data_IF_268372659199
#
_entry.id   IF_268372659199
#
_cell.length_a   1.000
_cell.length_b   1.000
_cell.length_c   1.000
_cell.angle_alpha   90.00
_cell.angle_beta   90.00
_cell.angle_gamma   90.00
#
_symmetry.space_group_name_H-M   'P 1'
#
loop_
_entity.id
_entity.type
_entity.pdbx_description
1 polymer ?
#
# COMPACT_ATOMS: atom_id res chain seq x y z
N UNK A 1 -58.13 -55.64 16.54
CA UNK A 1 -57.20 -54.94 17.61
C UNK A 1 -55.94 -55.92 17.29
N UNK A 2 -55.05 -54.90 17.04
CA UNK A 2 -53.27 -54.91 16.58
C UNK A 2 -53.22 -55.56 15.47
N UNK A 3 -52.81 -55.25 14.33
CA UNK A 3 -52.15 -55.34 13.13
C UNK A 3 -50.87 -54.81 13.37
N UNK A 4 -49.70 -55.35 13.43
CA UNK A 4 -48.37 -54.86 12.90
C UNK A 4 -47.76 -55.57 11.63
N UNK A 5 -47.23 -54.87 10.91
CA UNK A 5 -46.75 -55.91 9.71
C UNK A 5 -45.36 -55.41 9.70
N UNK A 6 -44.46 -56.59 9.07
CA UNK A 6 -43.48 -56.43 9.11
C UNK A 6 -42.32 -55.52 8.69
N UNK A 7 -41.42 -54.79 8.60
CA UNK A 7 -40.22 -53.62 7.97
C UNK A 7 -39.20 -54.87 7.15
N UNK A 8 -39.42 -53.75 5.84
CA UNK A 8 -39.00 -54.02 4.90
C UNK A 8 -38.29 -52.64 4.14
N UNK A 9 -36.92 -52.21 4.30
CA UNK A 9 -36.30 -51.54 3.13
C UNK A 9 -35.00 -51.38 3.71
N UNK A 10 -33.83 -52.24 3.44
CA UNK A 10 -33.02 -51.72 2.64
C UNK A 10 -31.94 -50.35 2.13
N UNK A 11 -30.40 -51.47 2.86
CA UNK A 11 -29.20 -50.85 2.17
C UNK A 11 -29.36 -48.91 1.87
N UNK A 12 -27.84 -48.49 2.70
CA UNK A 12 -27.80 -46.91 1.89
C UNK A 12 -26.40 -47.36 1.81
N UNK A 13 -25.87 -47.74 0.99
CA UNK A 13 -24.28 -47.23 0.15
C UNK A 13 -23.59 -45.41 1.10
N UNK A 14 -22.55 -46.18 1.25
CA UNK A 14 -21.06 -45.49 2.02
C UNK A 14 -20.57 -44.05 1.12
N UNK A 15 -20.94 -42.71 1.46
CA UNK A 15 -20.32 -41.78 1.11
C UNK A 15 -19.02 -41.14 1.18
N UNK A 16 -18.12 -41.85 0.26
CA UNK A 16 -16.99 -41.31 0.12
C UNK A 16 -16.70 -40.10 -0.46
N UNK A 17 -16.15 -39.43 0.79
CA UNK A 17 -16.38 -38.09 0.59
C UNK A 17 -14.72 -38.07 -0.03
N UNK A 18 -14.18 -37.41 -1.23
CA UNK A 18 -13.51 -37.10 -1.16
C UNK A 18 -12.78 -35.51 -1.07
N UNK A 19 -11.73 -35.25 -0.06
CA UNK A 19 -11.01 -34.42 0.34
C UNK A 19 -10.37 -33.58 -0.55
N UNK A 20 -10.96 -32.75 -1.07
CA UNK A 20 -10.56 -31.45 -2.24
C UNK A 20 -9.42 -31.17 -1.48
N UNK A 21 -8.38 -31.07 -1.48
CA UNK A 21 -6.89 -30.06 -0.72
C UNK A 21 -7.45 -29.20 -2.23
N UNK A 22 -8.16 -27.62 -1.60
CA UNK A 22 -8.13 -26.85 -2.29
C UNK A 22 -6.25 -26.37 -2.26
N UNK A 23 -5.82 -26.14 -3.26
CA UNK A 23 -4.83 -25.27 -4.05
C UNK A 23 -4.59 -24.15 -3.03
N UNK A 24 -3.33 -23.59 -2.26
CA UNK A 24 -3.37 -22.65 -1.82
C UNK A 24 -3.67 -21.22 -3.16
N UNK A 25 -4.29 -20.40 -2.64
CA UNK A 25 -4.96 -19.13 -3.54
C UNK A 25 -3.81 -18.15 -3.42
N UNK A 26 -2.58 -17.95 -4.33
CA UNK A 26 -1.84 -16.86 -4.37
C UNK A 26 -2.31 -15.93 -3.91
N UNK A 27 -2.72 -15.04 -3.33
CA UNK A 27 -3.44 -13.98 -2.96
C UNK A 27 -2.79 -12.54 -4.22
N UNK A 28 -3.50 -12.97 -5.03
CA UNK A 28 -3.61 -11.41 -6.15
C UNK A 28 -3.26 -10.44 -5.26
N UNK A 29 -2.18 -9.01 -5.59
CA UNK A 29 -2.15 -8.59 -4.99
C UNK A 29 -3.71 -7.64 -5.33
N UNK A 30 -4.49 -6.72 -4.17
CA UNK A 30 -5.77 -5.73 -4.22
C UNK A 30 -5.04 -4.75 -5.41
N UNK A 31 -4.05 -3.90 -5.25
CA UNK A 31 -3.14 -2.99 -6.41
C UNK A 31 -2.55 -3.13 -7.28
N UNK A 32 -2.08 -2.26 -8.41
CA UNK A 32 -1.52 -2.70 -9.37
C UNK A 32 -0.19 -2.45 -8.47
N UNK A 33 1.01 -3.83 -8.82
CA UNK A 33 2.40 -3.74 -7.93
C UNK A 33 3.23 -3.12 -9.17
N UNK A 34 3.88 -2.69 -8.53
CA UNK A 34 5.95 -2.27 -9.81
C UNK A 34 6.69 -3.32 -9.26
N UNK A 35 7.98 -3.10 -10.16
CA UNK A 35 9.13 -3.85 -9.41
C UNK A 35 9.63 -3.03 -9.03
N UNK A 36 10.38 -3.65 -7.70
CA UNK A 36 11.25 -3.21 -6.47
C UNK A 36 12.16 -1.94 -7.10
N UNK A 37 12.40 -1.82 -8.41
CA UNK A 37 13.25 -0.73 -8.83
C UNK A 37 12.13 0.12 -8.99
N UNK A 38 11.22 0.00 -9.66
CA UNK A 38 10.14 0.96 -10.16
C UNK A 38 9.59 1.79 -8.57
N UNK A 39 9.52 1.28 -7.74
CA UNK A 39 8.99 1.62 -6.35
C UNK A 39 10.22 2.36 -5.59
N UNK A 40 11.40 2.16 -5.64
CA UNK A 40 12.14 3.05 -5.25
C UNK A 40 12.04 4.12 -6.37
N UNK A 41 11.83 4.29 -7.16
CA UNK A 41 12.37 5.38 -8.29
C UNK A 41 10.94 6.55 -8.02
N UNK A 42 9.71 5.86 -7.63
CA UNK A 42 8.48 6.57 -7.56
C UNK A 42 8.68 6.92 -6.19
N UNK A 43 9.20 6.46 -5.22
CA UNK A 43 9.19 6.60 -3.91
C UNK A 43 10.24 8.06 -3.60
N UNK A 44 11.52 7.84 -4.82
CA UNK A 44 12.37 9.21 -4.48
C UNK A 44 11.72 10.19 -5.05
N UNK A 45 11.01 10.17 -6.67
CA UNK A 45 10.09 10.69 -7.29
C UNK A 45 9.01 11.72 -6.53
N UNK A 46 8.53 10.88 -5.64
CA UNK A 46 7.58 11.60 -4.44
C UNK A 46 8.52 12.43 -3.41
N UNK A 47 9.21 12.31 -3.14
CA UNK A 47 10.08 12.58 -1.84
C UNK A 47 10.69 14.32 -3.04
N UNK A 48 11.29 14.08 -3.85
CA UNK A 48 11.82 15.05 -4.89
C UNK A 48 10.63 15.68 -4.85
N UNK A 49 9.32 15.66 -5.43
CA UNK A 49 8.24 17.05 -6.15
C UNK A 49 7.84 17.17 -4.38
N UNK A 50 7.67 16.70 -3.49
CA UNK A 50 7.57 17.20 -2.24
C UNK A 50 8.59 17.98 -1.87
N UNK A 51 9.67 18.20 -1.89
CA UNK A 51 10.37 19.07 -1.83
C UNK A 51 10.24 20.51 -2.28
N UNK A 52 9.86 20.05 -3.66
CA UNK A 52 9.90 21.28 -4.71
C UNK A 52 8.58 22.02 -4.71
N UNK A 53 8.35 23.00 -5.20
CA UNK A 53 7.02 23.55 -5.31
C UNK A 53 7.07 23.25 -6.92
N UNK A 54 6.50 22.35 -7.55
CA UNK A 54 6.45 21.96 -8.78
C UNK A 54 5.80 22.74 -9.42
N UNK A 55 5.65 23.69 -10.78
CA UNK A 55 4.40 24.02 -11.22
C UNK A 55 4.31 22.57 -12.31
N UNK A 56 2.76 22.01 -12.31
CA UNK A 56 2.31 21.10 -13.03
C UNK A 56 1.54 21.71 -14.52
N UNK A 57 2.18 21.16 -15.50
CA UNK A 57 1.80 21.37 -16.70
C UNK A 57 -0.19 21.01 -16.91
N UNK A 58 -0.44 21.77 -18.46
CA UNK A 58 -1.72 21.52 -17.94
C UNK A 58 -2.35 19.98 -18.14
N UNK A 59 -1.96 19.54 -18.93
CA UNK A 59 -2.20 17.95 -18.63
C UNK A 59 -2.49 17.04 -17.78
N UNK A 60 -1.11 17.47 -16.69
CA UNK A 60 -1.06 16.83 -15.46
C UNK A 60 -1.74 17.83 -14.49
N UNK A 61 -2.31 18.95 -14.56
CA UNK A 61 -3.01 19.48 -14.15
C UNK A 61 -4.85 19.11 -14.09
N UNK A 62 -5.00 18.52 -15.24
CA UNK A 62 -5.83 18.00 -15.86
C UNK A 62 -6.45 16.21 -15.04
N UNK A 63 -5.30 15.22 -15.18
CA UNK A 63 -5.03 14.54 -14.40
C UNK A 63 -5.21 14.57 -12.31
N UNK A 64 -4.67 15.56 -11.97
CA UNK A 64 -4.78 15.75 -11.08
C UNK A 64 -6.22 16.18 -10.46
N UNK A 65 -7.08 16.96 -11.96
CA UNK A 65 -8.21 17.28 -10.96
C UNK A 65 -9.45 15.96 -11.19
N UNK A 66 -9.08 14.99 -12.28
CA UNK A 66 -9.72 13.92 -12.60
C UNK A 66 -9.45 12.75 -11.28
N UNK A 67 -8.10 12.35 -10.84
CA UNK A 67 -7.94 12.18 -9.38
C UNK A 67 -8.31 12.75 -8.31
N UNK A 68 -8.82 13.71 -8.04
CA UNK A 68 -9.57 14.59 -6.96
C UNK A 68 -11.10 14.33 -7.22
N UNK A 69 -11.56 14.10 -8.01
CA UNK A 69 -12.58 14.04 -8.88
C UNK A 69 -12.96 12.16 -8.41
N UNK A 70 -12.48 11.77 -8.50
CA UNK A 70 -12.21 9.97 -8.57
C UNK A 70 -12.03 9.47 -6.73
N UNK A 71 -11.08 10.43 -5.87
CA UNK A 71 -11.01 9.64 -4.78
C UNK A 71 -12.76 9.68 -3.89
N UNK A 72 -12.65 8.81 -3.11
CA UNK A 72 -13.95 9.63 -1.70
C UNK A 72 -14.43 10.47 -1.16
N UNK A 73 -15.22 10.43 -0.77
CA UNK A 73 -16.03 12.46 -0.84
C UNK A 73 -15.31 12.27 0.99
N UNK A 74 -15.06 11.32 1.81
CA UNK A 74 -14.81 10.98 3.37
C UNK A 74 -12.90 11.81 3.05
N UNK A 75 -12.71 11.66 1.92
CA UNK A 75 -11.18 12.42 2.26
C UNK A 75 -10.60 13.44 1.79
N UNK A 76 -11.42 14.70 1.46
CA UNK A 76 -10.86 15.26 0.44
C UNK A 76 -10.34 16.48 1.03
N UNK A 77 -9.94 16.50 2.35
CA UNK A 77 -9.33 17.41 2.69
C UNK A 77 -7.49 16.69 3.55
N UNK A 78 -6.85 17.32 3.80
CA UNK A 78 -5.73 17.06 4.53
C UNK A 78 -4.63 16.22 3.23
N UNK A 79 -5.00 16.12 2.04
CA UNK A 79 -3.74 15.41 1.49
C UNK A 79 -3.35 16.54 0.71
N UNK A 80 -1.61 16.17 0.08
CA UNK A 80 -0.96 16.33 -0.44
C UNK A 80 -1.36 15.72 -1.95
N UNK A 81 -1.29 15.96 -3.17
CA UNK A 81 -1.46 15.73 -4.82
C UNK A 81 -0.37 15.94 -5.37
N UNK A 82 0.19 15.12 -5.39
CA UNK A 82 1.61 14.46 -6.60
C UNK A 82 1.44 14.13 -7.83
N UNK A 83 1.53 14.32 -8.82
CA UNK A 83 1.34 14.01 -10.48
C UNK A 83 3.31 13.15 -10.92
N UNK A 84 3.38 12.00 -11.29
CA UNK A 84 4.39 11.47 -11.60
C UNK A 84 3.71 11.23 -13.02
N UNK A 85 4.50 10.97 -14.10
CA UNK A 85 4.47 10.55 -15.10
C UNK A 85 4.37 8.48 -14.69
N UNK A 86 3.74 7.87 -15.60
CA UNK A 86 3.46 6.80 -15.32
C UNK A 86 4.49 6.00 -16.03
N UNK A 87 5.36 4.95 -15.13
CA UNK A 87 6.86 4.59 -15.98
C UNK A 87 6.42 3.26 -16.67
N UNK A 88 5.62 2.44 -16.80
CA UNK A 88 4.75 1.73 -17.69
C UNK A 88 4.06 1.93 -18.48
N UNK A 89 3.40 3.02 -18.76
CA UNK A 89 2.24 3.30 -19.73
C UNK A 89 2.36 4.63 -19.97
N UNK A 90 1.53 5.38 -20.55
CA UNK A 90 1.27 6.64 -21.47
C UNK A 90 -0.21 7.30 -20.52
N UNK A 91 0.67 7.91 -19.60
CA UNK A 91 -0.62 8.89 -18.89
C UNK A 91 0.48 9.44 -17.31
N UNK A 92 -0.42 8.97 -16.26
CA UNK A 92 0.18 9.52 -14.59
C UNK A 92 -0.38 9.17 -13.54
N UNK A 93 0.61 8.99 -12.71
CA UNK A 93 0.26 7.79 -11.77
C UNK A 93 -0.13 9.62 -10.68
N UNK A 94 -1.14 9.67 -10.20
CA UNK A 94 -1.74 10.91 -8.98
C UNK A 94 -1.68 10.02 -7.98
N UNK A 95 -1.07 10.57 -7.24
CA UNK A 95 -1.00 10.27 -5.80
C UNK A 95 -1.52 11.43 -5.11
N UNK A 96 -2.65 10.49 -4.18
CA UNK A 96 -3.04 11.59 -2.49
C UNK A 96 -2.21 11.42 -1.47
N UNK A 97 -1.38 11.75 -1.00
CA UNK A 97 -0.47 11.95 0.33
C UNK A 97 -1.03 12.22 1.01
N UNK A 98 -1.83 11.59 2.27
CA UNK A 98 -2.17 12.05 3.96
C UNK A 98 -1.03 13.23 4.22
N UNK A 99 -1.83 13.56 4.79
CA UNK A 99 -0.79 14.71 5.65
C UNK A 99 -1.35 15.06 6.99
N UNK A 100 -0.40 15.47 7.95
CA UNK A 100 -0.61 15.84 9.17
C UNK A 100 -0.13 17.04 9.59
N UNK A 101 -0.71 17.59 11.01
CA UNK A 101 -0.05 18.76 11.20
C UNK A 101 1.56 19.21 12.17
N UNK A 102 1.56 18.45 11.71
CA UNK A 102 3.09 17.90 13.05
C UNK A 102 3.67 17.13 12.07
N UNK A 103 4.39 17.74 11.50
CA UNK A 103 5.66 17.06 10.23
C UNK A 103 6.45 16.00 11.14
N UNK A 104 6.51 15.33 12.32
CA UNK A 104 7.21 14.08 12.93
C UNK A 104 6.60 13.03 12.96
N UNK A 105 5.26 13.31 12.78
CA UNK A 105 4.04 12.09 12.35
C UNK A 105 4.35 11.50 10.67
N UNK A 106 4.56 10.19 11.49
CA UNK A 106 4.78 9.15 9.61
C UNK A 106 3.58 8.63 9.54
N UNK A 107 2.85 9.23 8.66
CA UNK A 107 0.96 9.04 8.10
C UNK A 107 1.26 8.11 7.20
N UNK A 108 1.29 6.48 7.39
CA UNK A 108 1.30 4.93 7.11
C UNK A 108 0.23 4.81 6.52
N UNK A 109 -0.58 5.38 6.78
CA UNK A 109 -2.41 4.91 5.62
C UNK A 109 -2.38 5.63 5.37
N UNK A 110 -4.14 5.27 5.13
CA UNK A 110 -4.60 6.69 4.12
C UNK A 110 -4.13 7.42 2.77
N UNK A 111 -3.17 6.63 2.19
CA UNK A 111 -2.36 7.25 0.27
C UNK A 111 -2.96 6.57 -0.34
N UNK A 112 -3.52 7.08 -1.68
CA UNK A 112 -4.24 6.68 -2.89
C UNK A 112 -2.85 6.80 -3.75
N UNK A 113 -3.33 5.99 -5.00
CA UNK A 113 -2.60 6.33 -6.11
C UNK A 113 -3.72 5.94 -6.93
N UNK A 114 -4.08 6.87 -8.13
CA UNK A 114 -4.82 6.84 -9.78
C UNK A 114 -3.82 6.92 -10.28
N UNK A 115 -4.25 5.93 -11.48
CA UNK A 115 -3.94 5.50 -13.07
C UNK A 115 -4.61 6.78 -13.50
N UNK A 116 -3.91 7.70 -14.70
CA UNK A 116 -5.13 8.06 -15.52
C UNK A 116 -4.62 8.29 -16.49
N UNK A 117 -4.94 7.71 -17.56
CA UNK A 117 -4.57 8.21 -19.17
C UNK A 117 -3.96 9.35 -19.56
N UNK A 118 -3.29 9.40 -20.63
CA UNK A 118 -2.90 10.44 -21.64
C UNK A 118 -3.83 11.48 -21.64
N UNK A 119 -5.18 11.20 -22.36
CA UNK A 119 -6.21 11.85 -22.33
C UNK A 119 -7.19 12.40 -21.19
N UNK A 120 -6.50 12.00 -19.90
CA UNK A 120 -7.19 12.33 -18.57
C UNK A 120 -8.66 11.37 -17.62
N UNK A 121 -9.05 10.45 -18.62
CA UNK A 121 -9.39 9.45 -18.38
C UNK A 121 -9.13 8.35 -16.81
N UNK A 122 -9.63 8.78 -15.66
CA UNK A 122 -9.88 7.89 -14.57
C UNK A 122 -9.42 5.97 -15.54
N UNK A 123 -8.21 4.93 -14.71
CA UNK A 123 -8.29 3.77 -14.88
C UNK A 123 -8.52 3.59 -14.36
N UNK A 124 -8.15 3.51 -12.33
CA UNK A 124 -7.89 2.79 -11.76
C UNK A 124 -7.33 4.03 -10.36
N UNK A 125 -8.52 3.20 -9.36
CA UNK A 125 -7.61 4.27 -7.95
C UNK A 125 -7.57 2.95 -6.77
N UNK A 126 -6.14 2.90 -6.75
CA UNK A 126 -5.77 2.34 -5.77
C UNK A 126 -5.11 2.68 -4.26
N UNK A 127 -5.99 2.32 -3.20
CA UNK A 127 -5.73 2.37 -1.49
C UNK A 127 -4.50 2.21 -1.42
N UNK A 128 -3.55 2.58 -1.10
CA UNK A 128 -2.43 2.37 -0.86
C UNK A 128 -1.63 1.50 0.77
N UNK A 129 -3.17 1.72 1.51
CA UNK A 129 -3.09 1.34 2.53
C UNK A 129 -5.09 0.75 2.98
N UNK A 130 -5.01 -0.04 3.71
CA UNK A 130 -6.48 -0.77 4.11
C UNK A 130 -6.66 -0.01 5.09
N UNK A 131 -6.00 0.60 6.25
CA UNK A 131 -6.59 1.61 7.31
C UNK A 131 -5.75 2.59 7.22
N UNK A 132 -6.56 3.44 8.05
CA UNK A 132 -5.76 5.13 8.76
C UNK A 132 -4.22 4.56 9.82
N UNK A 133 -3.73 4.83 9.47
CA UNK A 133 -2.52 5.04 10.64
C UNK A 133 -1.34 5.90 10.60
N UNK A 134 -1.17 6.30 11.67
CA UNK A 134 -0.37 7.71 11.88
C UNK A 134 0.72 6.76 13.28
N UNK A 135 1.92 7.49 12.67
CA UNK A 135 2.78 7.05 14.15
C UNK A 135 3.36 8.27 14.68
N UNK A 136 2.73 8.84 16.19
CA UNK A 136 3.09 9.84 16.04
C UNK A 136 4.69 10.36 16.63
N UNK A 137 5.21 11.24 16.12
CA UNK A 137 6.53 11.96 16.04
C UNK A 137 6.87 12.33 17.23
N UNK A 138 5.66 12.62 18.50
CA UNK A 138 6.45 13.35 19.60
C UNK A 138 6.66 13.09 20.75
N UNK A 139 7.33 11.32 20.56
CA UNK A 139 8.24 10.97 21.27
C UNK A 139 7.67 10.95 22.69
N UNK A 140 6.23 11.29 23.38
CA UNK A 140 5.59 11.67 24.22
C UNK A 140 6.08 9.81 25.13
N UNK A 141 5.69 8.68 24.26
CA UNK A 141 5.44 7.46 24.66
C UNK A 141 7.10 6.83 24.55
N UNK A 142 8.35 7.41 24.75
CA UNK A 142 9.91 7.34 24.29
C UNK A 142 10.55 7.86 25.59
N UNK A 143 11.43 6.91 26.39
CA UNK A 143 11.99 7.69 27.44
C UNK A 143 12.96 8.65 26.93
N UNK A 144 13.07 9.59 28.29
CA UNK A 144 14.12 10.90 27.80
C UNK A 144 15.33 10.71 27.00
N UNK A 145 15.63 11.00 26.34
CA UNK A 145 17.04 11.24 25.53
C UNK A 145 17.47 9.87 24.55
N UNK A 146 15.85 9.02 24.51
CA UNK A 146 15.97 7.99 23.36
C UNK A 146 15.44 8.79 21.94
N UNK A 147 15.60 7.97 21.25
CA UNK A 147 15.51 8.40 19.60
C UNK A 147 14.85 6.98 19.38
N UNK A 148 13.88 7.54 17.86
CA UNK A 148 13.13 6.61 17.23
C UNK A 148 14.61 5.99 16.37
N UNK A 149 14.52 5.07 16.43
CA UNK A 149 15.63 4.17 15.30
C UNK A 149 14.86 3.74 13.71
N UNK A 150 13.38 3.61 13.98
CA UNK A 150 12.78 3.20 12.70
C UNK A 150 11.62 3.27 12.83
N UNK A 151 10.78 2.92 11.75
CA UNK A 151 9.41 2.20 12.17
C UNK A 151 8.68 1.17 11.38
N UNK A 152 7.82 0.36 12.09
CA UNK A 152 7.20 -0.67 11.45
C UNK A 152 5.72 -0.65 11.31
N UNK A 153 5.65 -1.32 9.74
CA UNK A 153 4.11 -2.07 9.46
C UNK A 153 3.95 -2.76 8.78
N UNK A 154 2.47 -3.09 8.47
CA UNK A 154 2.08 -3.96 7.61
C UNK A 154 1.20 -3.13 6.26
N UNK A 155 1.66 -4.12 4.95
CA UNK A 155 1.26 -3.69 3.26
C UNK A 155 0.39 -5.01 3.19
N UNK A 156 -0.76 -4.91 3.61
CA UNK A 156 -1.88 -5.88 3.44
C UNK A 156 -2.48 -5.46 2.24
N UNK A 157 -2.01 -4.41 1.08
CA UNK A 157 -2.99 -4.32 -0.26
C UNK A 157 -1.93 -5.00 -1.13
N UNK A 158 -0.56 -5.32 -0.73
CA UNK A 158 0.40 -5.74 -1.81
C UNK A 158 1.36 -7.06 -0.83
N UNK A 159 2.26 -7.60 -2.18
CA UNK A 159 2.77 -8.48 -1.88
C UNK A 159 4.21 -8.19 -1.81
N UNK A 160 4.44 -6.99 -2.53
CA UNK A 160 5.69 -5.98 -2.06
C UNK A 160 5.52 -4.77 -1.44
N UNK A 161 6.42 -3.72 -1.06
CA UNK A 161 6.33 -2.52 -0.72
C UNK A 161 5.67 -1.64 -1.70
N UNK A 162 4.88 -0.71 -1.10
CA UNK A 162 4.89 0.21 -1.91
C UNK A 162 5.95 1.48 -2.03
N UNK A 163 5.61 2.45 -2.66
CA UNK A 163 6.15 3.89 -3.27
C UNK A 163 5.81 4.52 -1.87
N UNK A 164 5.20 4.23 -0.97
CA UNK A 164 4.75 5.36 -0.25
C UNK A 164 5.58 5.06 1.63
N UNK A 165 6.35 3.89 1.30
CA UNK A 165 7.27 3.28 2.32
C UNK A 165 8.31 4.36 2.20
N UNK A 166 9.39 3.86 0.88
CA UNK A 166 10.51 4.66 0.28
C UNK A 166 10.19 6.09 0.61
N UNK A 167 8.74 6.76 0.22
CA UNK A 167 8.93 8.22 0.50
C UNK A 167 9.23 8.32 2.01
N UNK A 168 8.04 7.15 2.76
CA UNK A 168 8.19 8.26 3.53
C UNK A 168 9.39 7.89 4.19
N UNK A 169 10.70 6.74 3.77
CA UNK A 169 11.71 6.59 4.55
C UNK A 169 12.37 7.98 4.70
N UNK A 170 12.69 8.92 3.22
CA UNK A 170 13.11 9.58 3.09
C UNK A 170 12.91 10.86 3.48
N UNK A 171 11.17 11.23 3.80
CA UNK A 171 10.88 12.60 4.48
C UNK A 171 11.16 12.32 5.69
N UNK A 172 11.52 11.24 6.81
CA UNK A 172 11.32 11.47 8.08
C UNK A 172 12.92 10.76 8.27
N UNK A 173 13.75 10.88 7.32
CA UNK A 173 14.89 10.35 7.58
C UNK A 173 15.35 9.35 8.37
N UNK A 174 14.23 8.05 8.40
CA UNK A 174 14.18 6.62 9.34
C UNK A 174 13.83 5.33 8.60
N UNK A 175 14.47 4.40 8.99
CA UNK A 175 14.40 3.19 8.03
C UNK A 175 13.12 2.40 8.75
N UNK A 176 12.98 1.67 8.14
CA UNK A 176 11.30 1.00 7.72
C UNK A 176 11.36 -0.19 7.60
N UNK A 177 10.90 -1.52 8.48
CA UNK A 177 10.83 -2.80 7.84
C UNK A 177 9.10 -2.62 7.85
N UNK A 178 8.46 -3.81 6.76
CA UNK A 178 7.59 -3.73 6.25
C UNK A 178 7.05 -5.48 6.02
N UNK A 179 6.05 -5.73 6.40
CA UNK A 179 5.49 -7.14 6.10
C UNK A 179 4.76 -6.86 4.84
N UNK A 180 4.80 -7.73 4.03
CA UNK A 180 3.43 -7.76 3.09
C UNK A 180 2.51 -8.92 3.15
N UNK A 181 1.59 -8.64 2.45
CA UNK A 181 0.49 -9.61 2.33
C UNK A 181 0.59 -11.20 2.22
N UNK A 182 1.98 -11.56 1.63
CA UNK A 182 2.30 -12.76 1.25
C UNK A 182 3.47 -13.45 2.50
N UNK A 183 3.21 -12.40 3.92
CA UNK A 183 4.27 -12.82 4.80
C UNK A 183 5.67 -12.26 4.73
N UNK A 184 6.34 -11.84 3.47
CA UNK A 184 7.40 -11.38 3.19
C UNK A 184 7.75 -10.36 4.13
N UNK A 185 9.14 -10.22 4.87
CA UNK A 185 8.88 -8.47 5.46
C UNK A 185 10.36 -8.43 4.58
N UNK A 186 10.42 -6.89 4.40
CA UNK A 186 11.14 -5.91 3.72
C UNK A 186 11.53 -4.94 4.39
N UNK A 187 13.27 -4.43 4.11
CA UNK A 187 13.32 -3.57 4.91
C UNK A 187 13.80 -2.59 4.22
N UNK A 188 13.43 -0.93 4.52
CA UNK A 188 13.67 -0.15 3.76
C UNK A 188 14.52 1.14 3.97
N UNK A 189 15.73 1.30 3.44
CA UNK A 189 16.60 2.52 4.20
C UNK A 189 16.95 3.43 2.96
N UNK A 190 17.46 4.68 3.34
CA UNK A 190 17.79 5.26 2.08
C UNK A 190 17.01 5.48 0.96
N UNK A 191 16.06 5.07 0.68
CA UNK A 191 14.90 4.61 -0.32
C UNK A 191 15.69 3.46 -1.36
N UNK A 192 16.20 2.67 -0.63
CA UNK A 192 16.26 1.26 -0.99
C UNK A 192 15.75 0.23 -0.20
N UNK A 193 15.05 -0.78 -0.93
CA UNK A 193 14.45 -1.71 -0.86
C UNK A 193 15.51 -3.17 -0.34
N UNK A 194 15.55 -4.24 0.67
CA UNK A 194 16.10 -4.86 0.73
C UNK A 194 15.30 -6.26 1.54
N UNK A 195 15.42 -7.23 1.23
CA UNK A 195 15.00 -8.57 1.98
C UNK A 195 15.85 -8.88 4.11
N UNK A 196 17.16 -8.75 3.54
CA UNK A 196 18.26 -9.00 4.40
C UNK A 196 18.21 -8.25 6.01
N UNK A 197 17.78 -6.81 5.42
CA UNK A 197 18.04 -5.77 6.77
C UNK A 197 19.65 -5.28 6.83
N UNK A 198 19.97 -5.52 6.07
CA UNK A 198 21.24 -5.05 6.15
C UNK A 198 21.22 -4.05 5.56
N UNK A 199 21.25 -2.93 5.99
CA UNK A 199 21.86 -1.60 6.57
C UNK A 199 23.15 -1.33 5.02
N UNK A 200 22.84 -0.71 4.19
CA UNK A 200 24.42 -0.47 3.46
C UNK A 200 24.66 0.50 4.14
N UNK A 201 25.93 -0.12 4.99
CA UNK A 201 27.17 0.67 5.95
C UNK A 201 27.57 1.70 5.24
N UNK A 202 27.25 2.85 5.18
CA UNK A 202 27.61 3.93 5.24
C UNK A 202 29.44 4.22 4.89
N UNK A 203 29.92 4.19 4.05
CA UNK A 203 31.27 4.31 3.41
C UNK A 203 31.06 5.98 3.75
#
# INVERSE_FOLDING_TARGET
MFTYRVMQCLLRPLCCAALLVGAYSAQASDIRQFSLKTTENLGRELYEQTQRAATLSEPQRRAKRAAMTALPQLEKHGYRFIVLNDPERKGYLVYALATTRDPRDVVIGLHYRVSVSADGKVERVDPLARSAGVISGNGSDLPRGTNRAGFYSTCMVSTRPTETFVYLTLLHNQPCAVATSDGTIWFIEKGKITKDGKASSAR
#
